data_IF_427389604335
#
_entry.id   IF_427389604335
#
_cell.length_a   1.000
_cell.length_b   1.000
_cell.length_c   1.000
_cell.angle_alpha   90.00
_cell.angle_beta   90.00
_cell.angle_gamma   90.00
#
_symmetry.space_group_name_H-M   'P 1'
#
loop_
_entity.id
_entity.type
_entity.pdbx_description
1 polymer ?
#
# COMPACT_ATOMS: atom_id res chain seq x y z
N UNK A 1 -6.45 -25.19 -25.91
CA UNK A 1 -5.16 -24.07 -24.87
C UNK A 1 -6.46 -23.24 -23.99
N UNK A 2 -6.25 -23.32 -22.80
CA UNK A 2 -6.76 -22.35 -22.18
C UNK A 2 -5.29 -21.48 -22.01
N UNK A 3 -5.42 -20.08 -22.65
CA UNK A 3 -4.81 -18.93 -22.12
C UNK A 3 -4.50 -18.88 -20.54
N UNK A 4 -3.64 -18.85 -20.13
CA UNK A 4 -3.72 -18.37 -18.85
C UNK A 4 -3.63 -16.92 -18.86
N UNK A 5 -4.70 -16.63 -18.88
CA UNK A 5 -4.67 -14.36 -18.60
C UNK A 5 -4.04 -13.95 -17.43
N UNK A 6 -3.06 -13.91 -17.59
CA UNK A 6 -1.47 -13.31 -16.64
C UNK A 6 -2.85 -12.28 -16.18
N UNK A 7 -3.30 -12.00 -14.85
CA UNK A 7 -4.53 -11.10 -13.86
C UNK A 7 -3.69 -9.58 -14.14
N UNK A 8 -4.26 -9.07 -14.10
CA UNK A 8 -3.74 -7.35 -13.66
C UNK A 8 -3.85 -7.10 -12.38
N UNK A 9 -3.18 -5.92 -12.57
CA UNK A 9 -2.63 -5.80 -11.05
C UNK A 9 -4.27 -5.61 -10.13
N UNK A 10 -5.12 -4.73 -11.00
CA UNK A 10 -6.44 -4.36 -9.91
C UNK A 10 -6.99 -6.32 -9.88
N UNK A 11 -6.99 -7.27 -10.83
CA UNK A 11 -7.47 -8.10 -10.46
C UNK A 11 -6.36 -8.88 -9.08
N UNK A 12 -5.50 -8.90 -8.99
CA UNK A 12 -4.22 -8.99 -8.18
C UNK A 12 -4.70 -8.72 -6.79
N UNK A 13 -5.10 -7.15 -6.75
CA UNK A 13 -5.31 -6.59 -5.49
C UNK A 13 -6.50 -7.13 -4.94
N UNK A 14 -7.73 -7.36 -5.80
CA UNK A 14 -8.83 -7.85 -4.96
C UNK A 14 -8.94 -9.33 -4.71
N UNK A 15 -7.62 -9.98 -4.46
CA UNK A 15 -7.63 -11.60 -4.17
C UNK A 15 -8.00 -11.06 -2.45
N UNK A 16 -8.00 -12.45 -2.50
CA UNK A 16 -8.09 -12.46 -0.36
C UNK A 16 -6.76 -12.10 0.35
N UNK A 17 -5.67 -13.06 -0.28
CA UNK A 17 -4.47 -12.66 0.38
C UNK A 17 -3.58 -11.84 0.18
N UNK A 18 -3.79 -10.80 -1.07
CA UNK A 18 -3.67 -9.14 -1.53
C UNK A 18 -4.52 -8.14 -0.40
N UNK A 19 -5.72 -8.57 -0.37
CA UNK A 19 -6.14 -7.65 0.72
C UNK A 19 -6.17 -7.80 2.18
N UNK A 20 -5.88 -9.14 2.84
CA UNK A 20 -5.37 -9.42 4.03
C UNK A 20 -3.37 -8.91 3.93
N UNK A 21 -2.96 -9.09 2.80
CA UNK A 21 -1.80 -8.87 3.03
C UNK A 21 -1.49 -7.34 3.60
N UNK A 22 -2.37 -6.20 2.83
CA UNK A 22 -1.68 -4.88 2.47
C UNK A 22 -2.83 -4.72 3.91
N UNK A 23 -3.58 -5.26 4.69
CA UNK A 23 -4.26 -4.86 5.95
C UNK A 23 -3.39 -5.01 7.02
N UNK A 24 -2.20 -6.15 6.71
CA UNK A 24 -0.54 -6.21 7.65
C UNK A 24 0.14 -5.59 7.68
N UNK A 25 -0.12 -4.76 6.44
CA UNK A 25 1.47 -4.03 6.49
C UNK A 25 0.78 -2.41 6.83
N UNK A 26 -0.50 -2.24 6.62
CA UNK A 26 -0.82 -0.88 7.28
C UNK A 26 -1.15 -1.03 8.46
N UNK A 27 -1.64 -1.64 9.58
CA UNK A 27 -1.45 -2.01 10.42
C UNK A 27 -0.57 -1.95 10.94
N UNK A 28 0.81 -2.40 10.88
CA UNK A 28 2.15 -2.39 11.13
C UNK A 28 2.72 -0.83 11.30
N UNK A 29 2.68 0.19 9.98
CA UNK A 29 2.76 1.47 9.68
C UNK A 29 1.88 1.89 10.99
N UNK A 30 0.48 1.99 10.95
CA UNK A 30 -0.39 2.84 11.92
C UNK A 30 0.37 2.34 13.05
N UNK A 31 1.36 1.67 13.68
CA UNK A 31 2.22 1.87 15.23
C UNK A 31 3.31 2.30 15.12
N UNK A 32 3.60 3.13 14.11
CA UNK A 32 4.74 3.72 13.95
C UNK A 32 4.63 4.99 13.79
N UNK A 33 5.84 6.04 14.53
CA UNK A 33 5.73 7.39 14.10
C UNK A 33 5.49 7.94 13.22
N UNK A 34 4.65 9.04 12.89
CA UNK A 34 4.41 9.78 12.06
C UNK A 34 5.23 10.32 11.01
N UNK A 35 6.60 10.28 11.51
CA UNK A 35 7.87 10.21 10.89
C UNK A 35 8.33 8.81 9.98
N UNK A 36 8.42 7.95 10.60
CA UNK A 36 8.70 6.45 10.55
C UNK A 36 7.49 6.14 8.87
N UNK A 37 6.17 6.23 9.32
CA UNK A 37 5.19 6.14 8.32
C UNK A 37 5.62 7.11 6.79
N UNK A 38 5.68 8.19 6.82
CA UNK A 38 6.46 9.48 5.58
C UNK A 38 7.56 8.72 5.41
N UNK A 39 8.40 8.02 6.13
CA UNK A 39 9.77 7.59 5.22
C UNK A 39 9.42 6.69 4.40
N UNK A 40 8.37 5.60 5.31
CA UNK A 40 8.48 4.30 4.41
C UNK A 40 7.41 4.75 3.18
N UNK A 41 7.01 5.80 3.31
CA UNK A 41 5.98 5.83 1.96
C UNK A 41 6.78 6.50 0.92
N UNK A 42 7.60 7.28 0.88
CA UNK A 42 8.42 7.70 0.21
C UNK A 42 9.40 7.11 -0.06
N UNK A 43 10.28 5.68 0.67
CA UNK A 43 10.95 4.45 0.27
C UNK A 43 9.82 4.13 -0.89
N UNK A 44 8.60 3.65 -0.49
CA UNK A 44 7.39 2.75 -1.49
C UNK A 44 8.03 3.63 -2.71
N UNK A 45 7.64 5.23 -2.98
CA UNK A 45 7.95 6.04 -4.05
C UNK A 45 8.43 5.58 -4.42
N UNK A 46 9.83 6.13 -4.04
CA UNK A 46 10.77 5.67 -4.73
C UNK A 46 11.41 4.83 -5.35
N UNK A 47 11.05 3.25 -4.99
CA UNK A 47 10.83 2.08 -5.22
C UNK A 47 10.61 1.60 -6.30
N UNK A 48 8.65 2.26 -6.46
CA UNK A 48 7.83 1.59 -7.49
C UNK A 48 6.93 2.71 -8.09
N UNK A 49 7.75 3.71 -8.09
CA UNK A 49 7.14 5.01 -8.82
C UNK A 49 5.90 5.40 -8.77
N UNK A 50 5.29 5.43 -7.58
CA UNK A 50 3.82 5.63 -7.11
C UNK A 50 3.82 5.69 -5.97
N UNK A 51 4.08 6.31 -4.59
CA UNK A 51 4.49 6.36 -3.45
C UNK A 51 3.46 7.92 -2.88
N UNK A 52 2.83 8.00 -3.27
CA UNK A 52 1.69 9.39 -2.72
C UNK A 52 0.86 8.63 -1.50
N UNK A 53 1.22 9.33 -0.08
CA UNK A 53 0.88 8.38 1.24
C UNK A 53 -0.38 8.89 0.95
N UNK A 54 -1.39 8.05 1.68
CA UNK A 54 -2.93 8.74 1.83
C UNK A 54 -2.99 9.74 2.54
N UNK A 55 -3.75 11.14 1.80
CA UNK A 55 -3.62 12.31 2.46
C UNK A 55 -4.32 11.91 4.17
N UNK A 56 -3.34 11.77 4.98
CA UNK A 56 -3.83 12.06 6.48
C UNK A 56 -4.32 13.75 6.40
N UNK A 57 -5.44 13.77 6.40
CA UNK A 57 -5.86 15.49 6.94
C UNK A 57 -5.14 15.29 8.17
N UNK A 58 -4.54 16.74 8.78
CA UNK A 58 -4.37 17.44 9.99
C UNK A 58 -5.11 17.25 10.86
N UNK A 59 -5.33 16.85 11.84
CA UNK A 59 -6.80 16.99 12.54
C UNK A 59 -6.75 18.50 13.34
N UNK A 60 -7.32 19.08 13.11
CA UNK A 60 -7.03 21.15 13.01
C UNK A 60 -6.89 21.04 14.21
N UNK A 61 -6.05 22.31 14.40
CA UNK A 61 -6.30 23.36 15.83
C UNK A 61 -6.98 24.66 15.62
#
# INVERSE_FOLDING_TARGET
MAEARNPSEADVAATPDAVAGRAKVEARIAACTPEEQAAFWDAVGRCFGGGKPPEIEPAGE
#
